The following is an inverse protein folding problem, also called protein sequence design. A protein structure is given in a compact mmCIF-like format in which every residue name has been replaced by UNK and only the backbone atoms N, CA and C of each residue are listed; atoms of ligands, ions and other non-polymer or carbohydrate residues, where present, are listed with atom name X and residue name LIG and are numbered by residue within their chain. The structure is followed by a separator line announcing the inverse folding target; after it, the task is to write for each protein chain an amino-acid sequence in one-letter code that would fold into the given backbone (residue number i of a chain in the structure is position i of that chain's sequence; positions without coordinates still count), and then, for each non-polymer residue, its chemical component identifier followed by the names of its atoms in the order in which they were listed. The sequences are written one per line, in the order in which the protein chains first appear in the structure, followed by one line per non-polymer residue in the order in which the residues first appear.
data_IF_230593683700
#
_entry.id   IF_230593683700
#
_cell.length_a   1.000
_cell.length_b   1.000
_cell.length_c   1.000
_cell.angle_alpha   90.00
_cell.angle_beta   90.00
_cell.angle_gamma   90.00
#
_symmetry.space_group_name_H-M   'P 1'
#
loop_
_entity.id
_entity.type
_entity.pdbx_description
1 polymer ?
#
# COMPACT_ATOMS: atom_id res chain seq x y z
N UNK A 1 -2.54 12.33 -12.96
CA UNK A 1 -1.24 11.96 -12.26
C UNK A 1 -0.25 12.21 -13.02
N UNK A 2 0.68 13.15 -12.38
CA UNK A 2 1.59 14.13 -12.81
C UNK A 2 2.50 13.30 -12.89
N UNK A 3 3.06 12.28 -12.81
CA UNK A 3 4.58 11.15 -13.61
C UNK A 3 3.52 10.14 -13.61
N UNK A 4 3.77 9.57 -14.67
CA UNK A 4 3.64 7.63 -15.27
C UNK A 4 3.59 6.41 -14.36
N UNK A 5 3.13 5.33 -13.91
CA UNK A 5 3.76 4.46 -13.03
C UNK A 5 5.27 4.28 -12.90
N UNK A 6 5.69 3.65 -14.56
CA UNK A 6 7.12 3.51 -15.12
C UNK A 6 7.81 5.18 -14.40
N UNK A 7 7.69 6.02 -14.92
CA UNK A 7 8.57 7.25 -13.91
C UNK A 7 8.38 7.57 -12.85
N UNK A 8 7.95 6.70 -11.82
CA UNK A 8 8.17 6.79 -10.40
C UNK A 8 8.53 6.22 -10.14
N UNK A 9 8.43 4.82 -10.65
CA UNK A 9 8.96 3.63 -10.69
C UNK A 9 10.29 3.38 -11.00
N UNK A 10 11.25 3.84 -11.63
CA UNK A 10 12.63 4.62 -11.89
C UNK A 10 12.99 5.57 -11.26
N UNK A 11 12.72 6.71 -10.81
CA UNK A 11 13.21 7.45 -9.85
C UNK A 11 13.29 6.81 -8.71
N UNK A 12 12.68 5.61 -8.15
CA UNK A 12 12.59 5.11 -6.86
C UNK A 12 13.72 3.96 -6.79
N UNK A 13 13.65 3.68 -8.12
CA UNK A 13 14.79 2.43 -8.07
C UNK A 13 16.31 3.31 -8.07
N UNK A 14 16.14 4.40 -8.55
CA UNK A 14 17.95 5.06 -8.78
C UNK A 14 17.62 6.10 -7.30
N UNK A 15 16.94 6.28 -6.79
CA UNK A 15 16.95 6.78 -5.37
C UNK A 15 17.75 5.81 -4.08
N UNK A 16 16.96 4.92 -4.72
CA UNK A 16 16.86 3.10 -3.22
C UNK A 16 18.49 2.58 -3.82
N UNK A 17 18.87 2.28 -4.76
CA UNK A 17 19.73 1.04 -5.18
C UNK A 17 21.16 2.05 -4.65
N UNK A 18 21.83 2.92 -4.49
CA UNK A 18 22.78 3.61 -3.78
C UNK A 18 22.58 3.07 -2.30
N UNK A 19 21.42 4.19 -1.84
CA UNK A 19 20.85 3.72 -0.30
C UNK A 19 20.94 2.21 0.19
N UNK A 20 20.45 1.05 -0.77
CA UNK A 20 21.08 -0.78 -0.55
C UNK A 20 21.92 -1.14 -0.51
N UNK A 21 23.17 -0.23 -1.35
CA UNK A 21 24.68 -0.82 -1.49
C UNK A 21 25.51 0.15 -0.40
N UNK A 22 24.95 1.00 -0.08
CA UNK A 22 25.43 1.86 1.22
C UNK A 22 25.14 0.78 2.66
N UNK A 23 24.00 0.51 2.58
CA UNK A 23 24.01 -0.46 3.67
C UNK A 23 24.42 -2.08 3.48
N UNK A 24 25.58 -1.88 2.24
CA UNK A 24 26.25 -3.23 1.76
C UNK A 24 25.35 -4.16 1.67
N UNK A 25 23.54 -4.53 1.03
CA UNK A 25 22.55 -4.94 0.71
C UNK A 25 23.39 -5.10 -0.63
N UNK A 26 22.51 -6.65 -1.42
CA UNK A 26 22.75 -6.95 -2.58
C UNK A 26 20.65 -7.00 -2.97
N UNK A 27 20.34 -6.33 -4.26
CA UNK A 27 19.84 -6.07 -4.68
C UNK A 27 19.15 -7.68 -5.63
N UNK A 28 18.09 -8.37 -5.26
CA UNK A 28 17.84 -9.61 -6.32
C UNK A 28 17.50 -9.59 -7.33
N UNK A 29 17.78 -8.64 -8.31
CA UNK A 29 18.09 -8.71 -9.57
C UNK A 29 18.98 -8.84 -10.34
N UNK A 30 19.36 -9.80 -10.80
CA UNK A 30 20.08 -10.30 -11.72
C UNK A 30 20.83 -9.27 -12.78
N UNK A 31 19.87 -8.54 -13.59
CA UNK A 31 20.22 -8.00 -14.43
C UNK A 31 20.11 -6.13 -14.31
N UNK A 32 20.01 -6.32 -13.12
CA UNK A 32 20.23 -4.94 -12.58
C UNK A 32 21.38 -4.25 -12.76
N UNK A 33 21.82 -3.04 -13.60
CA UNK A 33 23.23 -2.53 -13.97
C UNK A 33 23.12 -0.79 -13.72
N UNK A 34 24.00 -0.19 -13.82
CA UNK A 34 24.00 1.67 -14.37
C UNK A 34 24.28 1.20 -15.42
N UNK A 35 23.80 2.14 -15.97
CA UNK A 35 23.66 2.95 -17.40
C UNK A 35 23.99 4.25 -17.49
N UNK A 36 25.46 4.53 -18.14
CA UNK A 36 25.48 6.00 -17.86
C UNK A 36 25.11 6.75 -19.11
N UNK A 37 24.52 6.32 -19.84
CA UNK A 37 24.13 7.06 -21.25
C UNK A 37 22.44 7.68 -21.10
N UNK A 38 22.05 6.34 -20.08
CA UNK A 38 21.15 6.82 -19.58
C UNK A 38 20.29 8.05 -18.51
N UNK A 39 21.74 7.60 -17.35
CA UNK A 39 21.80 7.99 -16.16
C UNK A 39 20.39 7.63 -15.54
N UNK A 40 20.28 6.04 -15.37
CA UNK A 40 19.45 5.26 -14.91
C UNK A 40 19.82 4.18 -14.83
N UNK A 41 19.28 3.48 -13.54
CA UNK A 41 19.32 1.84 -13.35
C UNK A 41 18.58 1.21 -14.36
N UNK A 42 18.90 0.19 -14.75
CA UNK A 42 18.38 -0.79 -15.98
C UNK A 42 17.73 -1.98 -14.93
N UNK A 43 16.68 -2.44 -15.01
CA UNK A 43 16.22 -3.62 -14.52
C UNK A 43 15.98 -4.59 -15.22
N UNK A 44 15.54 -5.82 -14.41
CA UNK A 44 15.13 -7.20 -14.86
C UNK A 44 13.81 -7.07 -15.79
N UNK A 45 12.98 -7.47 -16.39
CA UNK A 45 11.64 -8.15 -16.09
C UNK A 45 10.90 -7.85 -14.80
N UNK A 46 9.57 -7.56 -15.00
CA UNK A 46 8.68 -7.31 -13.39
C UNK A 46 7.83 -9.18 -13.84
N UNK A 47 7.54 -9.35 -12.70
CA UNK A 47 6.93 -11.01 -13.17
C UNK A 47 5.08 -10.48 -12.81
N UNK A 48 4.73 -9.54 -14.17
CA UNK A 48 3.50 -8.96 -14.27
C UNK A 48 1.97 -9.92 -14.09
N UNK A 49 2.42 -11.40 -14.40
CA UNK A 49 1.40 -12.45 -13.90
C UNK A 49 1.01 -12.64 -12.20
N UNK A 50 2.57 -12.64 -11.40
CA UNK A 50 2.05 -12.93 -9.83
C UNK A 50 1.28 -11.53 -9.87
N UNK A 51 2.00 -10.37 -10.38
CA UNK A 51 1.62 -9.05 -9.78
C UNK A 51 -0.07 -9.20 -9.61
N UNK A 52 -0.74 -9.48 -11.41
CA UNK A 52 -2.11 -9.87 -11.63
C UNK A 52 -2.77 -10.64 -10.93
N UNK A 53 -2.37 -11.76 -10.33
CA UNK A 53 -2.96 -12.61 -9.36
C UNK A 53 -2.72 -12.27 -8.03
N UNK A 54 -1.86 -11.24 -7.56
CA UNK A 54 -2.24 -10.52 -6.15
C UNK A 54 -2.83 -9.65 -6.23
N UNK A 55 -3.63 -8.49 -7.36
CA UNK A 55 -4.23 -7.84 -7.13
C UNK A 55 -5.85 -8.53 -7.51
N UNK A 56 -5.84 -9.73 -8.31
CA UNK A 56 -7.15 -10.52 -8.04
C UNK A 56 -7.47 -11.40 -6.91
N UNK A 57 -6.68 -11.29 -6.08
CA UNK A 57 -6.59 -11.59 -4.14
C UNK A 57 -6.14 -12.94 -4.29
N UNK A 58 -5.35 -13.35 -5.25
CA UNK A 58 -4.95 -14.92 -5.21
C UNK A 58 -3.46 -14.26 -4.88
N UNK A 59 -2.85 -13.47 -3.85
CA UNK A 59 -1.13 -13.27 -3.57
C UNK A 59 -1.51 -14.10 -1.82
N UNK A 60 -0.67 -14.13 -1.21
CA UNK A 60 -0.34 -14.90 -0.03
C UNK A 60 -0.69 -14.49 1.22
N UNK A 61 -1.39 -13.11 0.88
CA UNK A 61 -1.81 -12.61 2.54
C UNK A 61 -3.46 -12.00 2.25
N UNK A 62 -3.65 -12.31 0.93
CA UNK A 62 -5.06 -11.43 0.54
C UNK A 62 -6.37 -11.64 1.29
N UNK A 63 -6.24 -13.49 1.65
CA UNK A 63 -7.73 -13.83 2.05
C UNK A 63 -7.70 -13.48 4.00
N UNK A 64 -5.95 -13.44 4.40
CA UNK A 64 -5.69 -13.38 5.51
C UNK A 64 -5.78 -11.67 6.21
N UNK A 65 -5.80 -11.03 5.28
CA UNK A 65 -5.77 -9.01 5.59
C UNK A 65 -7.60 -9.05 5.44
N UNK A 66 -7.67 -9.45 4.41
CA UNK A 66 -9.57 -9.75 4.45
C UNK A 66 -10.50 -9.88 5.55
N UNK A 67 -9.77 -10.98 5.95
CA UNK A 67 -10.54 -11.84 7.33
C UNK A 67 -10.30 -11.04 8.76
N UNK A 68 -8.94 -10.29 8.51
CA UNK A 68 -9.02 -9.73 9.90
C UNK A 68 -8.86 -8.59 9.60
N UNK A 69 -9.77 -7.64 8.07
CA UNK A 69 -10.22 -6.47 8.52
C UNK A 69 -11.88 -7.33 9.05
N UNK A 70 -12.74 -8.21 7.83
CA UNK A 70 -13.96 -8.14 8.56
C UNK A 70 -14.31 -8.65 9.89
N UNK A 71 -13.15 -9.31 10.60
CA UNK A 71 -13.49 -10.08 11.97
C UNK A 71 -13.15 -8.66 12.83
N UNK A 72 -12.40 -7.36 12.70
CA UNK A 72 -12.25 -6.29 13.74
C UNK A 72 -13.39 -5.42 13.28
N UNK A 73 -13.77 -5.57 11.85
CA UNK A 73 -15.32 -4.93 11.40
C UNK A 73 -16.41 -5.15 12.28
N UNK A 74 -16.45 -6.74 12.39
CA UNK A 74 -18.00 -7.45 13.00
C UNK A 74 -17.50 -7.34 14.85
N UNK A 75 -16.36 -7.58 15.29
CA UNK A 75 -16.48 -7.77 16.67
C UNK A 75 -16.08 -6.24 17.00
N UNK A 76 -16.37 -5.47 16.24
CA UNK A 76 -16.12 -3.36 16.75
C UNK A 76 -17.78 -2.99 16.41
N UNK A 77 -19.00 -4.01 16.01
CA UNK A 77 -20.00 -3.65 15.80
C UNK A 77 -20.62 -2.84 17.31
N UNK A 78 -20.41 -3.44 18.45
CA UNK A 78 -21.25 -3.11 19.07
C UNK A 78 -20.52 -1.59 19.61
N UNK A 79 -19.68 -0.85 19.57
CA UNK A 79 -18.72 0.15 20.04
C UNK A 79 -19.15 1.15 18.92
N UNK A 80 -19.66 0.67 17.37
CA UNK A 80 -19.75 1.54 15.98
C UNK A 80 -22.12 1.56 16.62
N UNK A 81 -22.05 0.91 17.37
CA UNK A 81 -23.36 1.72 17.73
C UNK A 81 -23.71 2.03 18.65
N UNK A 82 -22.78 1.63 19.73
CA UNK A 82 -22.81 2.49 21.35
C UNK A 82 -22.31 3.93 20.76
N UNK A 83 -21.47 4.38 19.85
CA UNK A 83 -21.46 6.05 19.69
C UNK A 83 -22.26 6.32 18.63
N UNK A 84 -22.90 5.64 18.29
CA UNK A 84 -24.39 6.40 17.23
C UNK A 84 -25.56 6.51 17.98
N UNK A 85 -25.58 5.75 19.54
CA UNK A 85 -26.54 5.75 20.08
C UNK A 85 -26.06 6.98 20.88
N UNK A 86 -24.97 6.61 21.88
CA UNK A 86 -24.47 8.40 22.52
C UNK A 86 -24.89 9.80 21.69
N UNK A 87 -24.24 9.44 20.70
CA UNK A 87 -24.40 11.02 19.79
C UNK A 87 -25.63 11.03 19.24
N UNK A 88 -26.84 10.19 19.22
CA UNK A 88 -28.52 10.54 19.16
C UNK A 88 -28.87 11.21 20.09
N UNK A 89 -28.32 10.50 21.55
CA UNK A 89 -28.35 11.52 23.05
C UNK A 89 -28.17 12.71 22.71
N UNK A 90 -27.16 13.21 22.85
CA UNK A 90 -26.43 14.41 22.79
C UNK A 90 -26.96 15.52 21.97
N UNK A 91 -27.21 14.80 20.78
CA UNK A 91 -28.16 15.88 19.73
C UNK A 91 -29.31 15.70 20.26
N UNK A 92 -30.70 14.76 20.93
CA UNK A 92 -31.34 15.22 21.33
C UNK A 92 -31.65 16.14 23.14
N UNK A 93 -30.27 16.22 23.33
CA UNK A 93 -30.21 17.30 24.58
C UNK A 93 -29.54 18.82 24.20
N UNK A 94 -29.19 18.73 22.92
CA UNK A 94 -28.58 19.59 22.19
C UNK A 94 -30.18 20.63 22.45
N UNK A 95 -30.35 21.64 22.98
CA UNK A 95 -31.50 22.40 22.60
C UNK A 95 -31.73 23.06 21.20
N UNK A 96 -32.38 23.25 20.27
CA UNK A 96 -32.64 24.14 18.49
C UNK A 96 -32.55 25.34 19.08
N UNK A 97 -31.36 25.50 18.73
CA UNK A 97 -30.85 26.90 18.41
C UNK A 97 -31.78 28.03 17.68
N UNK A 98 -32.25 29.07 18.04
CA UNK A 98 -33.07 29.44 17.29
C UNK A 98 -32.82 29.91 15.95
#
# INVERSE_FOLDING_TARGET
KRFSNDELRQKFIDITVPQAQFLGLTIPDPALRWDEAAQHYLIGPIDWNEFHAVLAGHGPCNRERLEARRAAHEAGRWVREAAAAHAAKERSRQPQAP
#
